data_IF_646080065355
#
_entry.id   IF_646080065355
#
_cell.length_a   1.000
_cell.length_b   1.000
_cell.length_c   1.000
_cell.angle_alpha   90.00
_cell.angle_beta   90.00
_cell.angle_gamma   90.00
#
_symmetry.space_group_name_H-M   'P 1'
#
loop_
_entity.id
_entity.type
_entity.pdbx_description
1 polymer ?
#
# COMPACT_ATOMS: atom_id res chain seq x y z
N UNK A 1 17.30 -36.05 40.26
CA UNK A 1 17.89 -35.31 39.53
C UNK A 1 16.74 -34.13 38.71
N UNK A 2 16.77 -33.28 39.58
CA UNK A 2 15.66 -32.05 39.12
C UNK A 2 16.90 -30.90 37.71
N UNK A 3 16.32 -31.37 36.68
CA UNK A 3 16.84 -30.92 35.48
C UNK A 3 15.91 -29.65 34.88
N UNK A 4 16.36 -28.80 34.82
CA UNK A 4 15.15 -27.51 33.83
C UNK A 4 15.55 -27.07 32.62
N UNK A 5 14.66 -26.86 31.82
CA UNK A 5 14.91 -25.70 30.77
C UNK A 5 14.63 -24.51 31.08
N UNK A 6 15.47 -23.45 30.76
CA UNK A 6 15.27 -21.96 30.66
C UNK A 6 14.24 -21.67 29.58
N UNK A 7 14.01 -20.18 29.08
CA UNK A 7 13.57 -19.53 28.31
C UNK A 7 14.06 -19.78 27.23
N UNK A 8 15.70 -19.62 26.83
CA UNK A 8 16.69 -19.80 26.12
C UNK A 8 17.10 -21.06 25.49
N UNK A 9 16.56 -22.07 25.96
CA UNK A 9 16.70 -23.76 25.99
C UNK A 9 17.71 -24.07 26.66
N UNK A 10 18.55 -23.30 27.50
CA UNK A 10 19.41 -24.31 28.29
C UNK A 10 18.74 -24.83 29.54
N UNK A 11 19.72 -26.48 29.74
CA UNK A 11 19.30 -27.65 30.31
C UNK A 11 20.10 -27.38 31.62
N UNK A 12 19.77 -27.13 32.87
CA UNK A 12 20.17 -26.81 33.93
C UNK A 12 19.74 -27.56 35.28
N UNK A 13 20.69 -27.58 36.64
CA UNK A 13 20.01 -28.21 37.81
C UNK A 13 19.77 -27.13 38.31
N UNK A 14 18.13 -27.10 38.56
CA UNK A 14 17.41 -26.30 39.61
C UNK A 14 18.42 -26.36 41.41
N UNK A 15 18.77 -27.72 41.38
CA UNK A 15 19.37 -28.29 42.53
C UNK A 15 20.52 -27.01 43.44
N UNK A 16 21.58 -26.94 42.10
CA UNK A 16 22.74 -26.33 42.45
C UNK A 16 22.30 -25.02 42.18
N UNK A 17 22.03 -24.25 41.07
CA UNK A 17 21.48 -22.87 40.49
C UNK A 17 20.60 -22.26 40.53
N UNK A 18 19.54 -22.98 41.82
CA UNK A 18 18.06 -22.25 41.86
C UNK A 18 17.11 -21.72 40.89
N UNK A 19 16.91 -20.62 40.74
CA UNK A 19 15.60 -20.41 39.88
C UNK A 19 16.41 -19.55 38.51
N UNK A 20 17.75 -19.54 38.31
CA UNK A 20 18.68 -18.50 37.84
C UNK A 20 19.67 -19.01 36.57
N UNK A 21 19.14 -19.20 35.37
CA UNK A 21 20.33 -19.97 34.62
C UNK A 21 21.65 -19.61 34.87
N UNK A 22 22.45 -20.42 34.77
CA UNK A 22 23.87 -20.08 35.09
C UNK A 22 24.45 -19.93 33.55
N UNK A 23 23.77 -20.27 32.49
CA UNK A 23 23.98 -19.99 31.05
C UNK A 23 23.80 -18.40 30.44
N UNK A 24 22.64 -18.03 30.62
CA UNK A 24 22.28 -16.84 30.24
C UNK A 24 21.73 -15.80 31.18
N UNK A 25 22.10 -16.15 32.87
CA UNK A 25 21.77 -15.16 33.89
C UNK A 25 20.20 -14.83 33.78
N UNK A 26 19.26 -15.51 33.26
CA UNK A 26 17.66 -15.40 33.32
C UNK A 26 16.83 -16.10 34.31
N UNK A 27 16.01 -15.73 34.92
CA UNK A 27 15.48 -16.07 35.94
C UNK A 27 13.93 -16.60 36.42
N UNK A 28 13.99 -17.65 36.33
CA UNK A 28 12.71 -18.08 36.20
C UNK A 28 11.05 -17.80 36.95
N UNK A 29 11.97 -17.36 37.66
CA UNK A 29 10.77 -16.01 38.41
C UNK A 29 9.85 -14.83 38.05
N UNK A 30 11.27 -14.52 36.53
CA UNK A 30 10.14 -13.76 35.71
C UNK A 30 8.60 -14.48 35.05
N UNK A 31 7.79 -14.70 35.81
CA UNK A 31 6.63 -15.15 35.16
C UNK A 31 6.70 -14.32 33.59
N UNK A 32 6.27 -14.96 32.75
CA UNK A 32 5.53 -14.56 31.48
C UNK A 32 4.81 -13.48 31.56
N UNK A 33 5.29 -12.28 31.51
CA UNK A 33 4.58 -10.96 31.52
C UNK A 33 4.49 -11.15 29.74
N UNK A 34 3.35 -11.61 29.86
CA UNK A 34 2.50 -11.54 27.95
C UNK A 34 2.94 -10.06 28.17
N UNK A 35 3.65 -9.84 26.72
CA UNK A 35 3.64 -8.69 26.44
C UNK A 35 2.78 -8.88 25.34
N UNK A 36 1.52 -8.09 25.97
CA UNK A 36 0.34 -7.51 25.31
C UNK A 36 1.07 -7.03 24.46
N UNK A 37 0.76 -7.60 22.89
CA UNK A 37 1.24 -6.26 21.92
C UNK A 37 0.80 -5.04 22.17
N UNK A 38 1.34 -3.79 22.70
CA UNK A 38 0.82 -2.40 23.15
C UNK A 38 0.64 -2.68 21.06
N UNK A 39 -0.67 -2.41 21.15
CA UNK A 39 -1.60 -1.78 20.19
C UNK A 39 -1.28 -0.50 20.15
N UNK A 40 0.73 -0.15 19.62
CA UNK A 40 0.22 1.11 19.08
C UNK A 40 -0.12 1.44 17.90
N UNK A 41 -2.01 2.20 18.42
CA UNK A 41 -2.54 2.60 17.30
C UNK A 41 -1.84 3.32 16.44
N UNK A 42 -1.71 2.31 14.66
CA UNK A 42 -1.24 2.71 14.10
C UNK A 42 -1.95 4.37 13.58
N UNK A 43 -1.36 5.66 14.41
CA UNK A 43 -2.10 6.88 14.20
C UNK A 43 -2.34 7.43 12.22
N UNK A 44 -2.19 6.34 11.85
CA UNK A 44 -2.18 6.47 9.98
C UNK A 44 -3.63 6.70 9.94
N UNK A 45 -3.88 7.52 9.13
CA UNK A 45 -5.50 8.14 8.74
C UNK A 45 -5.75 6.44 7.85
N UNK A 46 -7.00 5.95 7.86
CA UNK A 46 -7.41 4.63 7.38
C UNK A 46 -8.16 4.73 6.85
N UNK A 47 -8.64 4.24 5.52
CA UNK A 47 -9.75 4.15 4.65
C UNK A 47 -10.90 4.48 5.37
N UNK A 48 -11.77 4.83 4.74
CA UNK A 48 -13.45 4.88 5.55
C UNK A 48 -14.09 3.46 5.50
N UNK A 49 -13.50 2.39 4.78
CA UNK A 49 -13.71 1.30 4.19
C UNK A 49 -12.50 0.09 4.69
N UNK A 50 -11.81 0.01 6.04
CA UNK A 50 -10.97 -0.60 6.23
C UNK A 50 -11.08 -1.46 7.47
N UNK A 51 -12.27 -1.26 7.36
CA UNK A 51 -12.52 -2.15 9.12
C UNK A 51 -12.79 -3.77 8.95
N UNK A 52 -12.59 -3.80 7.67
CA UNK A 52 -13.68 -5.37 6.98
C UNK A 52 -12.91 -6.49 6.18
N UNK A 53 -12.24 -5.95 5.72
CA UNK A 53 -10.98 -6.54 4.82
C UNK A 53 -9.48 -6.62 5.39
N UNK A 54 -9.48 -8.26 5.58
CA UNK A 54 -8.37 -8.97 6.28
C UNK A 54 -7.04 -9.20 5.00
N UNK A 55 -6.90 -7.66 4.90
CA UNK A 55 -5.15 -7.80 3.90
C UNK A 55 -5.31 -7.31 2.58
N UNK A 56 -6.36 -7.65 2.03
CA UNK A 56 -6.51 -7.03 0.40
C UNK A 56 -6.91 -6.09 0.15
N UNK A 57 -6.60 -5.21 -0.12
CA UNK A 57 -7.01 -4.17 -0.50
C UNK A 57 -7.92 -4.57 -2.68
N UNK A 58 -9.11 -3.93 -2.46
CA UNK A 58 -9.71 -4.29 -3.65
C UNK A 58 -9.16 -3.46 -4.90
N UNK A 59 -8.49 -4.10 -5.64
CA UNK A 59 -8.55 -3.04 -7.55
C UNK A 59 -9.76 -2.61 -7.80
N UNK A 60 -9.70 -1.19 -8.08
CA UNK A 60 -10.67 -0.74 -8.94
C UNK A 60 -10.61 -0.27 -10.50
N UNK A 61 -9.14 -0.49 -10.71
CA UNK A 61 -8.87 -0.27 -12.01
C UNK A 61 -7.06 -0.45 -12.33
N UNK A 62 -6.77 -0.48 -13.81
CA UNK A 62 -5.78 -0.39 -14.14
C UNK A 62 -5.14 0.75 -14.39
N UNK A 63 -3.72 1.02 -14.57
CA UNK A 63 -3.00 1.44 -15.67
C UNK A 63 -2.01 0.48 -16.45
N UNK A 64 -2.03 0.92 -17.58
CA UNK A 64 -1.09 -0.08 -18.90
C UNK A 64 -0.54 0.57 -19.67
N UNK A 65 0.89 -0.05 -19.67
CA UNK A 65 2.19 1.10 -19.78
C UNK A 65 1.79 0.55 -21.31
N UNK A 66 1.47 1.06 -22.40
CA UNK A 66 1.66 1.16 -23.79
C UNK A 66 2.65 1.64 -24.27
N UNK A 67 3.64 2.60 -23.99
CA UNK A 67 4.82 3.16 -24.64
C UNK A 67 5.43 3.21 -23.27
N UNK A 68 7.27 3.16 -23.65
CA UNK A 68 8.25 3.18 -22.35
C UNK A 68 8.93 2.14 -21.75
N UNK A 69 9.89 2.42 -21.00
CA UNK A 69 10.63 1.41 -20.44
C UNK A 69 9.96 0.39 -19.88
N UNK A 70 8.82 0.18 -19.42
CA UNK A 70 7.48 -0.36 -18.66
C UNK A 70 6.48 -1.23 -19.91
N UNK A 71 6.68 -1.18 -20.88
CA UNK A 71 5.92 -1.50 -22.17
C UNK A 71 4.98 -2.75 -21.77
N UNK A 72 3.90 -2.84 -21.71
CA UNK A 72 3.32 -4.28 -21.11
C UNK A 72 2.82 -4.64 -19.92
N UNK A 73 3.88 -3.57 -19.29
CA UNK A 73 3.41 -3.68 -17.60
C UNK A 73 1.92 -3.26 -17.16
N UNK A 74 1.21 -3.54 -15.99
CA UNK A 74 0.16 -3.01 -15.39
C UNK A 74 0.81 -2.48 -14.24
N UNK A 75 -0.60 -1.81 -13.73
CA UNK A 75 -0.30 -1.08 -12.22
C UNK A 75 -1.84 -1.02 -11.92
N UNK A 76 -2.14 -2.06 -10.70
CA UNK A 76 -3.28 -1.51 -9.89
C UNK A 76 -3.42 -0.33 -9.66
N UNK A 77 -5.03 0.47 -9.59
CA UNK A 77 -5.33 1.36 -8.95
C UNK A 77 -6.35 0.54 -7.84
N UNK A 78 -6.21 1.09 -7.21
CA UNK A 78 -6.62 1.06 -5.56
C UNK A 78 -7.67 2.13 -4.91
N UNK A 79 -8.98 2.03 -4.17
CA UNK A 79 -9.40 2.84 -3.59
C UNK A 79 -8.65 4.18 -3.43
N UNK A 80 -9.34 5.37 -3.28
CA UNK A 80 -8.80 6.46 -2.48
C UNK A 80 -7.78 7.08 -3.92
N UNK A 81 -6.75 7.79 -3.23
CA UNK A 81 -5.39 8.27 -4.15
C UNK A 81 -4.18 7.11 -3.98
N UNK A 82 -3.78 6.83 -5.10
CA UNK A 82 -2.96 6.57 -5.83
C UNK A 82 -1.49 7.25 -6.00
N UNK A 83 -0.79 7.20 -5.33
CA UNK A 83 0.40 8.23 -6.00
C UNK A 83 1.39 7.37 -6.45
N UNK A 84 1.62 8.44 -7.76
CA UNK A 84 2.68 7.92 -9.01
C UNK A 84 3.76 8.53 -9.28
N UNK A 85 4.98 7.52 -9.43
CA UNK A 85 6.80 8.14 -8.96
C UNK A 85 6.98 7.30 -9.49
N UNK A 86 8.68 7.65 -9.42
CA UNK A 86 9.50 6.63 -9.34
C UNK A 86 10.15 5.71 -8.89
N UNK A 87 9.83 6.50 -7.03
CA UNK A 87 10.23 5.89 -5.89
C UNK A 87 9.82 4.60 -5.27
N UNK A 88 10.05 3.87 -4.61
CA UNK A 88 9.51 2.66 -4.60
C UNK A 88 8.61 2.82 -3.08
N UNK A 89 8.39 3.85 -2.69
CA UNK A 89 7.39 4.36 -1.61
C UNK A 89 6.17 5.08 -2.39
N UNK A 90 6.17 4.88 -3.61
CA UNK A 90 4.89 4.98 -4.36
C UNK A 90 4.31 3.89 -4.48
N UNK A 91 2.99 4.30 -4.46
CA UNK A 91 1.62 3.03 -4.48
C UNK A 91 1.95 2.41 -6.24
N UNK A 92 2.25 3.36 -7.18
CA UNK A 92 2.49 2.77 -8.42
C UNK A 92 4.07 3.34 -8.79
N UNK A 93 4.48 2.66 -8.72
CA UNK A 93 6.31 2.79 -8.95
C UNK A 93 6.14 2.73 -10.44
N UNK A 94 6.73 3.27 -11.32
CA UNK A 94 7.11 3.35 -12.76
C UNK A 94 8.95 3.68 -12.77
N UNK A 95 9.01 2.08 -13.16
CA UNK A 95 10.56 2.04 -13.10
C UNK A 95 11.02 2.80 -14.52
N UNK A 96 12.71 2.96 -14.42
CA UNK A 96 13.30 2.96 -15.74
C UNK A 96 13.23 4.38 -16.49
N UNK A 97 11.94 5.37 -16.46
CA UNK A 97 11.47 6.88 -16.56
C UNK A 97 12.26 7.78 -16.20
N UNK A 98 13.57 8.68 -16.38
CA UNK A 98 14.08 9.51 -15.63
C UNK A 98 12.93 10.99 -15.60
N UNK A 99 12.44 10.76 -16.40
CA UNK A 99 11.62 11.99 -16.63
C UNK A 99 9.84 12.01 -15.92
N UNK A 100 9.45 10.67 -15.01
CA UNK A 100 8.90 10.99 -13.91
C UNK A 100 9.58 11.33 -12.99
N UNK A 101 9.01 11.92 -12.10
CA UNK A 101 9.28 12.78 -10.56
C UNK A 101 9.45 11.49 -10.04
N UNK A 102 10.42 11.29 -8.57
CA UNK A 102 10.75 10.19 -7.85
C UNK A 102 9.38 10.00 -6.98
N UNK A 103 8.58 11.36 -6.47
CA UNK A 103 7.66 11.08 -6.05
C UNK A 103 6.47 12.24 -6.45
N UNK A 104 5.27 11.61 -6.21
CA UNK A 104 4.14 12.29 -6.76
C UNK A 104 4.39 13.26 -8.03
N UNK A 105 4.87 12.60 -8.96
CA UNK A 105 4.57 13.43 -10.79
C UNK A 105 3.05 12.99 -11.14
N UNK A 106 2.07 12.61 -10.47
CA UNK A 106 0.29 12.20 -10.53
C UNK A 106 0.15 11.35 -9.41
N UNK A 107 -1.42 11.65 -9.50
CA UNK A 107 -2.06 10.88 -8.50
C UNK A 107 -3.81 10.69 -9.11
N UNK A 108 -3.28 9.15 -8.87
CA UNK A 108 -4.77 8.40 -9.38
C UNK A 108 -5.74 8.62 -8.77
N UNK A 109 -7.28 9.23 -8.18
CA UNK A 109 -8.01 9.20 -7.37
C UNK A 109 -9.32 8.19 -7.94
N UNK A 110 -9.77 7.52 -7.23
CA UNK A 110 -11.18 7.06 -7.40
C UNK A 110 -11.66 7.38 -6.35
N UNK A 111 -13.40 7.85 -6.68
CA UNK A 111 -14.21 8.03 -5.89
C UNK A 111 -15.65 6.97 -5.50
N UNK A 112 -15.24 6.30 -4.43
CA UNK A 112 -16.56 5.25 -4.36
C UNK A 112 -17.95 5.65 -4.50
N UNK A 113 -18.26 6.80 -3.93
CA UNK A 113 -19.70 7.46 -3.61
C UNK A 113 -19.80 7.99 -4.95
N UNK A 114 -19.32 8.45 -5.94
CA UNK A 114 -19.27 9.10 -7.44
C UNK A 114 -19.16 7.95 -8.00
N UNK A 115 -18.20 6.91 -7.91
CA UNK A 115 -17.87 5.77 -8.79
C UNK A 115 -17.68 6.26 -10.07
N UNK A 116 -16.01 7.88 -9.66
CA UNK A 116 -15.61 7.69 -10.82
C UNK A 116 -13.98 8.10 -10.45
N UNK A 117 -13.27 8.24 -11.27
CA UNK A 117 -11.58 8.72 -11.35
C UNK A 117 -11.30 10.05 -11.66
N UNK A 118 -10.39 10.40 -11.22
CA UNK A 118 -9.99 11.20 -11.67
C UNK A 118 -8.26 11.72 -11.42
N UNK A 119 -7.59 12.13 -12.51
CA UNK A 119 -5.97 12.10 -12.44
C UNK A 119 -6.11 13.41 -11.72
N UNK A 120 -5.40 13.77 -11.37
CA UNK A 120 -4.53 14.81 -9.96
C UNK A 120 -3.28 15.18 -10.77
N UNK A 121 -2.66 16.22 -11.08
CA UNK A 121 -1.14 16.78 -10.93
C UNK A 121 -0.59 16.39 -9.90
N UNK A 122 0.66 16.05 -9.85
CA UNK A 122 1.37 15.89 -8.68
C UNK A 122 2.54 17.68 -8.60
N UNK A 123 3.05 17.44 -7.73
CA UNK A 123 4.00 18.77 -6.87
C UNK A 123 5.18 18.77 -7.81
N UNK A 124 5.48 17.95 -8.51
CA UNK A 124 6.68 17.43 -9.48
C UNK A 124 6.97 18.79 -10.65
N UNK A 125 8.17 18.86 -11.13
CA UNK A 125 8.16 19.43 -12.12
C UNK A 125 8.17 19.26 -13.65
N UNK A 126 7.69 17.79 -13.49
CA UNK A 126 7.68 17.43 -14.51
C UNK A 126 5.91 17.66 -15.00
N UNK A 127 5.01 17.61 -16.28
CA UNK A 127 3.79 17.72 -16.28
C UNK A 127 3.36 16.24 -17.15
N UNK A 128 2.46 16.40 -16.56
CA UNK A 128 1.48 15.18 -17.06
C UNK A 128 0.58 15.81 -18.17
N UNK A 129 0.19 14.45 -18.89
CA UNK A 129 -0.58 14.64 -20.00
C UNK A 129 -2.02 14.03 -20.14
N UNK A 130 -3.07 14.11 -20.55
CA UNK A 130 -4.48 13.44 -20.82
C UNK A 130 -4.89 13.66 -22.26
N UNK A 131 -4.66 13.05 -23.02
CA UNK A 131 -5.55 12.67 -24.53
C UNK A 131 -4.37 14.05 -25.24
N UNK A 132 -2.88 14.15 -24.83
CA UNK A 132 -1.96 15.03 -25.11
C UNK A 132 -2.63 15.99 -25.01
N UNK A 133 -3.00 16.58 -24.19
CA UNK A 133 -3.38 18.01 -23.26
C UNK A 133 -2.75 17.91 -21.91
N UNK A 134 -1.94 19.20 -21.44
CA UNK A 134 -1.61 18.95 -20.50
C UNK A 134 -2.28 19.10 -19.23
N UNK A 135 -2.16 18.50 -18.23
CA UNK A 135 -3.30 18.73 -17.09
C UNK A 135 -2.80 19.43 -15.75
N UNK A 136 -3.13 20.78 -15.80
CA UNK A 136 -2.91 21.72 -14.68
C UNK A 136 -3.92 21.38 -13.51
N UNK A 137 -4.91 20.75 -13.32
CA UNK A 137 -6.24 20.63 -12.76
C UNK A 137 -6.72 19.25 -12.63
N UNK A 138 -7.28 18.59 -11.54
CA UNK A 138 -7.73 17.39 -11.66
C UNK A 138 -8.89 17.30 -13.23
N UNK A 139 -8.43 16.15 -13.76
CA UNK A 139 -9.25 15.89 -14.66
C UNK A 139 -9.92 14.59 -14.42
N UNK A 140 -11.60 14.77 -14.72
CA UNK A 140 -12.13 13.17 -14.66
C UNK A 140 -11.32 11.76 -15.99
N UNK A 141 -11.23 10.95 -15.24
CA UNK A 141 -10.72 9.84 -16.69
C UNK A 141 -12.12 8.88 -16.56
N UNK A 142 -12.02 8.42 -18.15
CA UNK A 142 -12.89 7.73 -18.54
C UNK A 142 -12.01 6.66 -19.00
N UNK A 143 -12.69 5.16 -19.63
CA UNK A 143 -11.81 4.12 -20.15
C UNK A 143 -10.94 4.69 -21.27
N UNK A 144 -10.50 4.12 -21.36
CA UNK A 144 -9.11 4.00 -22.52
C UNK A 144 -8.66 5.19 -22.58
N UNK A 145 -8.56 5.96 -21.35
CA UNK A 145 -7.95 7.48 -21.87
C UNK A 145 -6.22 7.31 -21.84
N UNK A 146 -5.55 7.97 -22.86
CA UNK A 146 -3.97 8.06 -22.58
C UNK A 146 -3.52 9.04 -21.68
N UNK A 147 -2.80 8.37 -20.93
CA UNK A 147 -2.21 9.37 -19.76
C UNK A 147 -0.22 9.56 -20.55
N UNK A 148 0.30 10.51 -20.59
CA UNK A 148 1.66 10.38 -20.83
C UNK A 148 2.08 11.09 -19.28
N UNK A 149 3.24 10.36 -18.83
CA UNK A 149 4.02 10.96 -17.78
C UNK A 149 5.72 10.23 -18.30
N UNK A 150 6.49 11.61 -18.02
CA UNK A 150 7.67 11.72 -19.02
C UNK A 150 7.81 11.17 -20.42
N UNK A 151 8.30 10.12 -20.77
CA UNK A 151 8.66 9.27 -21.72
C UNK A 151 7.72 8.59 -21.85
N UNK A 152 6.51 8.04 -21.08
CA UNK A 152 6.01 6.76 -20.72
C UNK A 152 4.41 7.20 -20.98
N UNK A 153 4.04 6.56 -21.89
CA UNK A 153 2.78 6.53 -22.32
C UNK A 153 1.75 5.41 -21.72
N UNK A 154 0.26 5.72 -20.99
CA UNK A 154 -0.68 4.58 -19.95
C UNK A 154 -1.79 4.47 -20.78
N UNK A 155 -2.22 3.86 -20.88
CA UNK A 155 -3.75 3.58 -21.14
C UNK A 155 -4.55 3.08 -19.55
N UNK A 156 -5.73 4.01 -18.94
CA UNK A 156 -6.54 3.41 -18.23
C UNK A 156 -7.75 2.94 -18.64
N UNK A 157 -7.71 1.76 -17.75
CA UNK A 157 -8.61 0.93 -17.20
C UNK A 157 -9.65 1.16 -16.69
N UNK A 158 -10.45 1.17 -16.45
CA UNK A 158 -11.57 1.20 -14.80
C UNK A 158 -12.00 -0.29 -14.78
N UNK A 159 -12.13 -0.95 -13.90
CA UNK A 159 -13.01 -2.15 -13.20
C UNK A 159 -14.13 -1.92 -12.91
N UNK A 160 -14.21 -0.76 -11.88
CA UNK A 160 -14.94 -0.06 -11.21
C UNK A 160 -16.02 1.24 -11.73
N UNK A 161 -17.33 1.50 -11.61
CA UNK A 161 -18.02 2.52 -12.48
C UNK A 161 -19.28 1.95 -12.09
N UNK A 162 -20.22 2.64 -13.61
CA UNK A 162 -21.35 2.44 -13.73
C UNK A 162 -21.67 0.72 -13.96
N UNK A 163 -21.00 0.00 -14.19
CA UNK A 163 -21.49 -1.48 -14.53
C UNK A 163 -20.82 -2.46 -13.44
N UNK A 164 -19.56 -2.37 -12.74
CA UNK A 164 -19.24 -3.27 -11.30
C UNK A 164 -18.86 -2.00 -10.50
N UNK A 165 -19.29 -2.75 -8.92
CA UNK A 165 -18.24 -1.87 -7.94
C UNK A 165 -18.25 -3.17 -6.78
N UNK A 166 -17.57 -2.91 -6.02
CA UNK A 166 -17.11 -3.78 -4.44
C UNK A 166 -18.25 -3.50 -3.95
N UNK A 167 -19.43 -4.59 -3.52
CA UNK A 167 -20.40 -4.51 -2.55
C UNK A 167 -19.95 -3.88 -1.20
N UNK A 168 -19.86 -2.53 -0.66
CA UNK A 168 -20.19 -2.28 0.54
C UNK A 168 -21.43 -2.39 1.01
N UNK A 169 -20.90 -3.29 1.97
CA UNK A 169 -22.38 -4.07 2.82
C UNK A 169 -23.07 -3.06 3.49
N UNK A 170 -22.15 -1.86 3.92
CA UNK A 170 -22.52 -0.71 4.45
C UNK A 170 -23.47 0.33 4.51
N UNK A 171 -24.20 0.47 2.60
CA UNK A 171 -25.03 1.37 2.52
C UNK A 171 -26.29 0.48 1.97
N UNK A 172 -26.66 -0.20 2.49
CA UNK A 172 -27.96 -1.28 2.94
C UNK A 172 -28.71 -0.56 3.87
N UNK A 173 -28.98 1.17 4.19
CA UNK A 173 -29.96 1.54 4.94
C UNK A 173 -31.14 2.79 4.30
#
# INVERSE_FOLDING_TARGET
>A
MSLTRCVNGHMYNTRKHGNTCPYCNVSMDQGTKKVEAVNVADDKTRPIWDDEYDGVEPVVGWLVCIEGAQRGQDYRIRSEKNFIGRSEEMHIQISGDNAISRRNHAVISYNPLQRNFFLIPGDGAGLVYHNNKAVYSPVELTAYDVLQMGKSKFIFIPLCGIHFEWENERIKE
#
